data_IF_767141823841
#
_entry.id   IF_767141823841
#
_cell.length_a   1.000
_cell.length_b   1.000
_cell.length_c   1.000
_cell.angle_alpha   90.00
_cell.angle_beta   90.00
_cell.angle_gamma   90.00
#
_symmetry.space_group_name_H-M   'P 1'
#
loop_
_entity.id
_entity.type
_entity.pdbx_description
1 polymer ?
#
# COMPACT_ATOMS: atom_id res chain seq x y z
N UNK A 1 -0.47 8.13 -5.92
CA UNK A 1 0.62 9.22 -5.66
C UNK A 1 0.37 10.12 -5.94
N UNK A 2 0.81 11.43 -5.62
CA UNK A 2 0.42 12.79 -6.48
C UNK A 2 2.18 13.30 -6.75
N UNK A 3 2.93 13.18 -7.55
CA UNK A 3 3.62 13.83 -8.12
C UNK A 3 3.95 14.79 -8.04
N UNK A 4 5.47 15.59 -7.51
CA UNK A 4 5.68 16.46 -8.24
C UNK A 4 6.33 17.01 -9.15
N UNK A 5 8.10 16.69 -9.17
CA UNK A 5 8.94 16.75 -10.14
C UNK A 5 9.28 15.29 -10.89
N UNK A 6 9.55 14.40 -10.23
CA UNK A 6 9.50 13.01 -10.63
C UNK A 6 8.36 12.02 -10.96
N UNK A 7 8.14 11.04 -11.90
CA UNK A 7 7.26 10.16 -12.34
C UNK A 7 7.95 8.93 -12.26
N UNK A 8 7.35 7.86 -11.31
CA UNK A 8 7.40 6.67 -11.49
C UNK A 8 6.83 5.70 -13.02
N UNK A 9 7.71 5.10 -13.92
CA UNK A 9 6.74 4.49 -14.58
C UNK A 9 5.86 3.21 -13.49
N UNK A 10 4.94 2.72 -14.38
CA UNK A 10 4.12 1.25 -14.11
C UNK A 10 5.49 0.11 -13.48
N UNK A 11 6.12 -0.05 -14.61
CA UNK A 11 6.93 -0.96 -14.32
C UNK A 11 8.13 -1.00 -13.24
N UNK A 12 8.38 0.14 -12.50
CA UNK A 12 9.37 0.40 -11.25
C UNK A 12 8.47 0.31 -9.93
N UNK A 13 7.34 0.64 -10.51
CA UNK A 13 6.02 0.61 -9.32
C UNK A 13 6.23 -1.13 -8.59
N UNK A 14 6.14 -2.02 -9.96
CA UNK A 14 6.20 -3.26 -10.12
C UNK A 14 7.19 -3.99 -9.18
N UNK A 15 8.31 -3.75 -9.71
CA UNK A 15 9.60 -4.00 -9.19
C UNK A 15 9.99 -3.50 -7.69
N UNK A 16 9.54 -2.31 -7.43
CA UNK A 16 9.38 -1.69 -5.63
C UNK A 16 8.93 -2.52 -5.23
N UNK A 17 7.51 -2.51 -5.42
CA UNK A 17 6.50 -3.93 -4.50
C UNK A 17 7.26 -5.20 -4.80
N UNK A 18 7.55 -5.80 -5.83
CA UNK A 18 8.25 -7.32 -5.40
C UNK A 18 9.60 -6.91 -4.60
N UNK A 19 10.30 -5.94 -4.69
CA UNK A 19 11.69 -6.34 -4.02
C UNK A 19 11.05 -6.04 -1.94
N UNK A 20 9.92 -5.66 -2.09
CA UNK A 20 9.97 -5.57 -0.13
C UNK A 20 9.03 -6.77 -0.28
N UNK A 21 8.37 -7.20 -0.92
CA UNK A 21 7.57 -8.41 -0.72
C UNK A 21 8.04 -10.03 -0.84
N UNK A 22 9.14 -10.44 -1.42
CA UNK A 22 10.01 -10.91 -1.32
C UNK A 22 11.00 -11.34 -0.07
N UNK A 23 10.23 -11.07 1.34
CA UNK A 23 10.93 -11.47 2.37
C UNK A 23 10.15 -11.54 3.31
N UNK A 24 10.73 -12.59 4.31
CA UNK A 24 9.43 -12.63 5.68
C UNK A 24 9.10 -11.09 6.25
N UNK A 25 8.28 -10.79 5.76
CA UNK A 25 6.91 -10.00 6.43
C UNK A 25 5.74 -9.73 7.31
N UNK A 26 5.54 -8.53 7.60
CA UNK A 26 4.52 -8.16 8.23
C UNK A 26 3.62 -7.46 7.35
N UNK A 27 1.89 -7.82 6.93
CA UNK A 27 1.71 -6.75 5.93
C UNK A 27 1.58 -5.18 6.39
N UNK A 28 1.09 -4.72 7.50
CA UNK A 28 1.24 -3.64 8.27
C UNK A 28 2.79 -3.03 8.02
N UNK A 29 3.89 -3.76 8.15
CA UNK A 29 5.39 -3.00 7.86
C UNK A 29 5.74 -3.26 6.70
N UNK A 30 5.15 -3.53 5.58
CA UNK A 30 5.06 -4.14 4.07
C UNK A 30 4.64 -2.85 3.53
N UNK A 31 3.19 -2.37 3.86
CA UNK A 31 2.42 -1.84 3.58
C UNK A 31 3.27 -0.09 3.85
N UNK A 32 3.27 0.02 5.15
CA UNK A 32 4.30 0.95 5.52
C UNK A 32 5.63 1.00 4.62
N UNK A 33 6.33 0.47 4.41
CA UNK A 33 7.82 0.48 3.93
C UNK A 33 7.70 0.69 2.12
N UNK A 34 6.65 0.00 1.48
CA UNK A 34 6.16 0.59 0.15
C UNK A 34 6.02 2.21 0.19
N UNK A 35 5.40 2.76 1.06
CA UNK A 35 4.37 3.77 1.08
C UNK A 35 5.56 4.90 1.28
N UNK A 36 6.90 5.09 2.72
CA UNK A 36 7.79 5.12 3.06
C UNK A 36 8.95 5.70 1.98
N UNK A 37 9.50 4.26 0.80
CA UNK A 37 9.97 4.30 0.13
C UNK A 37 9.55 5.30 -1.23
N UNK A 38 8.21 5.67 -1.80
CA UNK A 38 7.83 6.04 -2.72
C UNK A 38 8.20 7.55 -2.06
N UNK A 39 7.50 8.03 -0.61
CA UNK A 39 7.46 9.24 -0.73
C UNK A 39 9.20 9.88 -0.75
N UNK A 40 9.96 8.97 -0.07
CA UNK A 40 11.45 9.08 -0.16
C UNK A 40 11.94 9.46 -1.83
N UNK A 41 11.79 8.66 -2.40
CA UNK A 41 12.57 8.49 -3.96
C UNK A 41 12.24 9.62 -4.67
N UNK A 42 10.76 9.48 -4.53
CA UNK A 42 9.82 10.31 -5.81
C UNK A 42 9.88 11.97 -5.30
N UNK A 43 9.89 12.58 -3.77
CA UNK A 43 9.62 13.46 -3.71
C UNK A 43 8.05 14.55 -3.41
N UNK A 44 7.42 13.34 -3.18
CA UNK A 44 6.29 13.22 -3.91
C UNK A 44 5.55 13.97 -2.90
N UNK A 45 4.32 14.91 -3.59
CA UNK A 45 3.47 15.69 -2.70
C UNK A 45 2.62 14.94 -1.95
N UNK A 46 2.57 13.60 -1.93
CA UNK A 46 1.58 12.24 -0.77
C UNK A 46 1.84 11.17 -1.65
N UNK A 47 1.63 10.28 -0.68
CA UNK A 47 1.77 8.72 -1.07
C UNK A 47 0.60 8.15 -0.47
N UNK A 48 -0.60 7.51 -1.34
CA UNK A 48 -1.45 6.42 -0.35
C UNK A 48 -1.38 5.23 -1.00
N UNK A 49 -1.26 3.88 0.36
CA UNK A 49 -0.69 2.36 -0.36
C UNK A 49 -1.84 2.09 0.88
N UNK A 50 -2.35 1.10 -0.69
CA UNK A 50 -3.47 -0.32 0.16
C UNK A 50 -2.85 -1.36 -0.37
N UNK A 51 -3.08 -2.37 0.50
CA UNK A 51 -2.36 -3.52 0.80
C UNK A 51 -3.55 -4.58 1.16
N UNK A 52 -4.36 -5.29 -0.02
CA UNK A 52 -5.63 -6.56 0.46
C UNK A 52 -4.95 -7.68 -0.27
N UNK A 53 -4.58 -8.56 1.21
CA UNK A 53 -3.92 -9.89 1.07
C UNK A 53 -4.92 -10.82 2.00
N UNK A 54 -4.34 -12.03 0.98
CA UNK A 54 -5.62 -13.67 2.39
C UNK A 54 -4.01 -13.86 2.77
N UNK A 55 -4.23 -14.81 3.79
CA UNK A 55 -3.12 -15.07 4.81
C UNK A 55 -3.16 -16.56 4.79
N UNK A 56 -2.54 -17.43 4.12
CA UNK A 56 -2.61 -18.95 4.21
C UNK A 56 -2.65 -19.32 5.76
N UNK A 57 -1.35 -19.15 6.44
CA UNK A 57 -1.12 -19.56 7.62
C UNK A 57 -2.11 -18.82 8.72
N UNK A 58 -3.45 -18.49 8.57
CA UNK A 58 -5.07 -18.03 9.10
C UNK A 58 -5.74 -19.02 8.54
N UNK A 59 -5.67 -19.02 6.90
CA UNK A 59 -6.88 -19.71 6.55
C UNK A 59 -6.98 -21.47 6.98
N UNK A 60 -5.53 -21.90 7.45
CA UNK A 60 -5.51 -23.12 7.84
C UNK A 60 -5.78 -23.32 9.13
N UNK A 61 -6.23 -22.47 9.59
CA UNK A 61 -6.58 -23.24 11.38
C UNK A 61 -8.45 -22.40 11.41
N UNK A 62 -9.12 -21.56 10.31
CA UNK A 62 -10.07 -21.28 10.68
C UNK A 62 -11.08 -22.14 9.46
N UNK A 63 -11.89 -22.89 9.76
CA UNK A 63 -12.83 -23.61 9.21
C UNK A 63 -13.42 -23.63 8.40
N UNK A 64 -14.26 -21.79 8.30
CA UNK A 64 -14.66 -20.83 7.43
C UNK A 64 -14.09 -19.90 7.13
N UNK A 65 -12.73 -19.81 7.38
CA UNK A 65 -12.11 -18.01 6.66
C UNK A 65 -12.16 -17.93 5.07
N UNK A 66 -12.33 -19.02 4.17
CA UNK A 66 -12.23 -18.83 2.66
C UNK A 66 -12.29 -17.35 2.04
N UNK A 67 -13.12 -16.58 2.53
CA UNK A 67 -12.84 -15.42 2.16
C UNK A 67 -12.25 -14.15 2.92
N UNK A 68 -11.36 -14.56 4.04
CA UNK A 68 -10.44 -13.79 4.90
C UNK A 68 -9.76 -12.65 3.93
N UNK A 69 -10.11 -11.55 3.71
CA UNK A 69 -9.36 -10.40 3.21
C UNK A 69 -8.97 -9.49 4.19
N UNK A 70 -7.25 -9.27 4.41
CA UNK A 70 -7.36 -8.19 5.25
C UNK A 70 -6.75 -7.30 4.92
N UNK A 71 -7.26 -5.94 5.17
CA UNK A 71 -7.04 -4.86 4.52
C UNK A 71 -5.64 -4.39 5.38
N UNK A 72 -5.01 -3.74 4.53
CA UNK A 72 -4.01 -2.19 5.27
C UNK A 72 -3.37 -1.40 4.60
N UNK A 73 -3.34 -0.37 5.50
CA UNK A 73 -3.52 1.11 4.52
C UNK A 73 -2.21 1.90 4.80
N UNK A 74 -1.76 2.90 3.97
CA UNK A 74 -0.68 3.84 5.12
C UNK A 74 -0.96 5.20 3.70
N UNK A 75 -0.68 6.12 4.38
CA UNK A 75 -0.99 7.61 4.21
C UNK A 75 0.22 8.31 4.35
N UNK A 76 1.06 8.88 3.26
CA UNK A 76 1.94 9.75 3.70
C UNK A 76 1.76 11.26 2.62
N UNK A 77 2.14 12.54 2.96
CA UNK A 77 2.01 13.87 2.68
C UNK A 77 0.63 14.13 2.63
N UNK A 78 0.11 15.35 1.32
CA UNK A 78 -0.94 15.44 1.61
C UNK A 78 -2.06 14.34 1.90
N UNK A 79 -1.84 13.57 1.62
CA UNK A 79 -3.80 12.57 1.78
C UNK A 79 -3.15 12.04 3.47
N UNK A 80 -1.90 12.10 4.26
CA UNK A 80 -2.44 12.51 5.68
C UNK A 80 -3.09 13.15 6.31
N UNK A 81 -3.03 14.86 5.59
CA UNK A 81 -3.62 15.59 6.39
C UNK A 81 -4.95 16.15 5.54
N UNK A 82 -4.95 15.47 4.69
CA UNK A 82 -6.48 15.73 3.33
C UNK A 82 -7.56 14.73 3.85
N UNK A 83 -8.27 14.95 4.90
CA UNK A 83 -9.27 13.55 4.74
C UNK A 83 -10.22 13.47 3.52
N UNK A 84 -10.85 14.74 2.81
CA UNK A 84 -11.49 14.47 1.39
C UNK A 84 -10.90 13.73 0.72
N UNK A 85 -9.21 14.09 0.80
CA UNK A 85 -8.76 13.48 -0.81
C UNK A 85 -8.83 11.81 -0.46
N UNK A 86 -8.33 11.76 0.77
CA UNK A 86 -7.88 10.18 0.92
C UNK A 86 -9.54 9.26 1.06
N UNK A 87 -11.03 9.83 1.08
CA UNK A 87 -12.30 9.79 0.77
C UNK A 87 -12.29 9.57 -0.67
N UNK A 88 -12.26 10.34 -1.10
CA UNK A 88 -11.86 10.44 -3.05
C UNK A 88 -11.15 9.30 -3.35
N UNK A 89 -9.86 8.83 -2.70
CA UNK A 89 -9.25 7.84 -3.11
C UNK A 89 -10.18 6.52 -2.72
N UNK A 90 -9.93 6.25 -1.62
CA UNK A 90 -10.53 4.90 -1.50
C UNK A 90 -12.50 4.89 -2.00
N UNK A 91 -12.77 5.91 -2.29
CA UNK A 91 -13.84 5.99 -2.96
C UNK A 91 -13.44 5.09 -5.23
N UNK A 92 -12.40 5.50 -5.03
CA UNK A 92 -11.73 4.99 -6.90
C UNK A 92 -11.19 3.85 -6.55
N UNK A 93 -11.49 3.26 -5.39
CA UNK A 93 -10.44 1.53 -5.61
C UNK A 93 -11.56 0.88 -5.12
N UNK A 94 -12.74 0.92 -4.57
CA UNK A 94 -13.91 0.26 -4.73
C UNK A 94 -14.71 -0.19 -5.53
#
# INVERSE_FOLDING_TARGET
YVPDKVMFTIGQIIRLVNYFSKRLQVQERLTVNIAESINSYLVSKGVIVVINATHECVLCYEENSSDLLLQTSCALGIFQNNAELRREFFSSIN
#
